data_IF_856253150602
#
_entry.id   IF_856253150602
#
_cell.length_a   1.000
_cell.length_b   1.000
_cell.length_c   1.000
_cell.angle_alpha   90.00
_cell.angle_beta   90.00
_cell.angle_gamma   90.00
#
_symmetry.space_group_name_H-M   'P 1'
#
loop_
_entity.id
_entity.type
_entity.pdbx_description
1 polymer ?
#
# COMPACT_ATOMS: atom_id res chain seq x y z
N UNK A 1 -3.26 72.24 -42.91
CA UNK A 1 -3.35 70.64 -43.28
C UNK A 1 -2.48 69.75 -42.46
N UNK A 2 -0.80 70.36 -41.97
CA UNK A 2 -0.08 69.45 -41.07
C UNK A 2 -0.53 69.49 -39.55
N UNK A 3 -0.77 70.30 -39.18
CA UNK A 3 -1.28 70.44 -37.93
C UNK A 3 -2.22 69.32 -37.09
N UNK A 4 -3.09 69.19 -38.26
CA UNK A 4 -4.68 68.44 -38.03
C UNK A 4 -4.17 66.75 -38.22
N UNK A 5 -3.39 66.64 -38.79
CA UNK A 5 -2.36 64.88 -39.15
C UNK A 5 -1.79 64.82 -37.93
N UNK A 6 -0.69 65.65 -37.50
CA UNK A 6 -0.33 65.42 -36.28
C UNK A 6 -1.03 65.55 -35.10
N UNK A 7 -1.77 66.10 -35.12
CA UNK A 7 -3.55 65.80 -33.96
C UNK A 7 -3.62 64.78 -33.84
N UNK A 8 -4.46 64.42 -34.71
CA UNK A 8 -4.87 62.79 -35.06
C UNK A 8 -3.87 61.44 -35.31
N UNK A 9 -2.56 61.83 -35.39
CA UNK A 9 -1.59 60.52 -35.29
C UNK A 9 -1.47 60.59 -33.62
N UNK A 10 -0.96 61.72 -32.95
CA UNK A 10 -1.10 61.62 -31.79
C UNK A 10 -2.54 61.13 -30.93
N UNK A 11 -3.29 61.10 -30.92
CA UNK A 11 -4.97 61.02 -30.67
C UNK A 11 -4.87 59.23 -30.74
N UNK A 12 -4.37 58.61 -32.10
CA UNK A 12 -4.69 57.05 -32.25
C UNK A 12 -3.36 56.48 -31.22
N UNK A 13 -2.22 56.92 -31.38
CA UNK A 13 -1.09 56.54 -30.73
C UNK A 13 -1.93 56.69 -28.63
N UNK A 14 -2.46 57.59 -28.85
CA UNK A 14 -3.04 57.52 -27.23
C UNK A 14 -4.25 56.63 -27.07
N UNK A 15 -5.14 56.35 -27.97
CA UNK A 15 -6.22 55.22 -28.06
C UNK A 15 -5.43 54.16 -27.94
N UNK A 16 -4.09 53.49 -28.82
CA UNK A 16 -3.55 52.58 -28.52
C UNK A 16 -3.30 52.06 -27.21
N UNK A 17 -1.88 52.85 -26.85
CA UNK A 17 -1.13 52.92 -25.54
C UNK A 17 -2.20 52.70 -24.27
N UNK A 18 -3.39 53.33 -24.25
CA UNK A 18 -4.90 53.33 -23.19
C UNK A 18 -5.17 51.79 -23.52
N UNK A 19 -5.32 51.12 -24.96
CA UNK A 19 -5.78 50.17 -25.03
C UNK A 19 -4.70 48.78 -24.77
N UNK A 20 -3.75 49.39 -24.44
CA UNK A 20 -2.71 48.07 -24.27
C UNK A 20 -2.64 48.11 -22.99
N UNK A 21 -2.41 49.67 -22.55
CA UNK A 21 -2.61 49.95 -20.42
C UNK A 21 -3.70 48.80 -20.45
N UNK A 22 -5.68 48.92 -21.11
CA UNK A 22 -6.52 48.32 -20.53
C UNK A 22 -6.17 46.76 -20.44
N UNK A 23 -5.72 45.87 -21.68
CA UNK A 23 -5.34 44.71 -21.84
C UNK A 23 -4.36 44.47 -20.29
N UNK A 24 -3.14 45.35 -20.14
CA UNK A 24 -2.42 44.78 -19.06
C UNK A 24 -2.59 44.47 -17.98
N UNK A 25 -3.51 45.81 -17.69
CA UNK A 25 -4.84 45.44 -16.34
C UNK A 25 -4.94 44.07 -15.78
N UNK A 26 -5.92 43.71 -16.86
CA UNK A 26 -6.78 42.58 -17.11
C UNK A 26 -5.94 41.37 -16.79
N UNK A 27 -4.80 41.30 -17.49
CA UNK A 27 -3.84 39.98 -17.48
C UNK A 27 -3.31 39.98 -16.22
N UNK A 28 -2.95 41.43 -15.51
CA UNK A 28 -2.23 41.65 -14.36
C UNK A 28 -3.41 41.21 -13.32
N UNK A 29 -4.29 41.24 -12.58
CA UNK A 29 -5.68 40.67 -12.18
C UNK A 29 -5.91 39.41 -12.13
N UNK A 30 -5.70 38.43 -13.70
CA UNK A 30 -5.71 37.04 -13.86
C UNK A 30 -4.61 36.61 -13.40
N UNK A 31 -3.57 36.85 -13.13
CA UNK A 31 -2.00 36.43 -12.85
C UNK A 31 -1.97 36.74 -11.24
N UNK A 32 -2.47 37.54 -10.25
CA UNK A 32 -2.49 37.90 -9.45
C UNK A 32 -3.86 36.75 -8.54
N UNK A 33 -5.19 36.44 -9.27
CA UNK A 33 -5.68 35.45 -8.69
C UNK A 33 -4.66 34.10 -8.82
N UNK A 34 -4.26 33.49 -10.19
CA UNK A 34 -4.01 32.32 -10.42
C UNK A 34 -2.68 32.15 -9.43
N UNK A 35 -1.97 33.79 -9.18
CA UNK A 35 -0.92 33.24 -7.57
C UNK A 35 -1.23 33.03 -6.55
N UNK A 36 -2.33 33.63 -6.21
CA UNK A 36 -3.38 33.36 -4.80
C UNK A 36 -4.32 32.26 -5.11
N UNK A 37 -4.40 31.23 -6.03
CA UNK A 37 -4.97 30.17 -6.33
C UNK A 37 -3.80 29.04 -6.38
N UNK A 38 -2.76 29.25 -6.47
CA UNK A 38 -1.31 28.53 -6.48
C UNK A 38 -1.01 28.52 -4.73
N UNK A 39 -0.71 29.69 -4.05
CA UNK A 39 -0.25 29.78 -3.11
C UNK A 39 -1.47 28.86 -2.23
N UNK A 40 -2.26 28.87 -2.19
CA UNK A 40 -3.44 28.33 -1.57
C UNK A 40 -3.14 26.62 -1.43
N UNK A 41 -3.24 26.21 -2.82
CA UNK A 41 -3.17 25.14 -3.48
C UNK A 41 -1.36 24.63 -2.55
N UNK A 42 -0.48 25.29 -2.81
CA UNK A 42 1.17 25.21 -1.71
C UNK A 42 0.63 24.71 -0.26
N UNK A 43 -0.32 26.05 -0.05
CA UNK A 43 -0.28 25.82 1.84
C UNK A 43 -0.77 24.12 2.05
N UNK A 44 -1.67 23.76 1.43
CA UNK A 44 -2.76 22.67 1.55
C UNK A 44 -1.75 21.47 0.89
N UNK A 45 -0.90 21.16 0.33
CA UNK A 45 -0.30 20.31 -0.18
C UNK A 45 0.89 20.11 1.08
N UNK A 46 0.99 21.67 1.79
CA UNK A 46 2.24 21.16 2.76
C UNK A 46 1.40 20.03 4.05
N UNK A 47 0.42 20.94 3.98
CA UNK A 47 -0.38 19.84 5.52
C UNK A 47 -0.56 18.78 5.54
N UNK A 48 -1.06 18.33 3.54
CA UNK A 48 -1.26 16.92 3.83
C UNK A 48 0.40 16.31 3.82
N UNK A 49 1.29 16.73 3.66
CA UNK A 49 2.64 16.64 3.71
C UNK A 49 3.38 16.06 5.15
N UNK A 50 2.90 17.17 5.98
CA UNK A 50 2.95 17.31 7.40
C UNK A 50 2.46 16.12 7.99
N UNK A 51 1.18 15.71 7.77
CA UNK A 51 0.18 14.69 7.76
C UNK A 51 0.77 13.52 7.65
N UNK A 52 1.47 13.29 6.53
CA UNK A 52 1.74 12.13 6.32
C UNK A 52 2.97 11.91 6.47
N UNK A 53 3.85 13.05 7.37
CA UNK A 53 5.07 12.73 7.74
C UNK A 53 4.88 11.94 9.00
N UNK A 54 4.23 12.87 9.93
CA UNK A 54 3.54 12.39 11.11
C UNK A 54 3.43 10.71 11.09
N UNK A 55 2.26 10.42 10.25
CA UNK A 55 2.44 9.26 10.14
C UNK A 55 3.92 8.51 9.96
N UNK A 56 4.28 8.58 8.91
CA UNK A 56 5.17 7.47 8.65
C UNK A 56 6.02 7.73 10.15
N UNK A 57 6.30 8.72 10.89
CA UNK A 57 6.96 8.68 12.43
C UNK A 57 6.57 7.70 12.89
N UNK A 58 5.10 8.10 13.35
CA UNK A 58 4.33 7.13 14.07
C UNK A 58 4.80 5.42 13.71
N UNK A 59 4.73 5.41 12.24
CA UNK A 59 4.73 4.15 11.95
C UNK A 59 6.25 3.48 11.88
N UNK A 60 7.37 4.35 12.28
CA UNK A 60 8.63 4.21 12.74
C UNK A 60 9.35 3.76 13.84
N UNK A 61 8.33 4.18 14.66
CA UNK A 61 7.86 3.70 16.20
C UNK A 61 7.34 2.17 16.44
N UNK A 62 6.39 2.52 15.53
CA UNK A 62 5.68 0.67 15.71
C UNK A 62 6.81 0.11 15.72
N UNK A 63 7.07 -0.15 14.12
CA UNK A 63 8.06 -0.99 13.98
C UNK A 63 9.39 -1.54 14.74
N UNK A 64 9.99 0.12 15.53
CA UNK A 64 10.89 -0.33 16.60
C UNK A 64 10.38 -1.23 17.58
N UNK A 65 9.06 -0.37 18.28
CA UNK A 65 8.34 -1.40 19.29
C UNK A 65 8.15 -3.18 18.90
N UNK A 66 7.75 -3.01 17.66
CA UNK A 66 7.75 -4.46 17.21
C UNK A 66 8.72 -5.42 17.43
N UNK A 67 9.96 -5.03 17.14
CA UNK A 67 11.35 -5.06 16.82
C UNK A 67 11.86 -6.01 18.36
N UNK A 68 11.15 -4.68 18.96
CA UNK A 68 11.99 -4.92 20.95
C UNK A 68 11.08 -6.11 21.18
N UNK A 69 9.66 -6.49 20.24
CA UNK A 69 9.01 -7.20 21.26
C UNK A 69 9.28 -8.80 20.69
N UNK A 70 9.55 -8.76 19.34
CA UNK A 70 10.01 -9.86 18.58
C UNK A 70 11.33 -10.54 19.41
N UNK A 71 12.40 -9.70 20.27
CA UNK A 71 13.74 -10.14 20.28
C UNK A 71 13.31 -10.58 22.04
N UNK A 72 12.44 -9.97 22.61
CA UNK A 72 11.78 -10.71 23.85
C UNK A 72 11.01 -11.64 23.97
N UNK A 73 10.24 -12.11 22.52
CA UNK A 73 9.55 -13.43 22.54
C UNK A 73 10.57 -14.57 22.40
N UNK A 74 11.55 -14.03 21.39
CA UNK A 74 13.02 -15.23 21.39
C UNK A 74 13.78 -15.45 22.34
N UNK A 75 14.04 -14.28 23.54
CA UNK A 75 14.45 -14.14 24.73
C UNK A 75 13.40 -15.31 25.45
N UNK A 76 12.35 -15.04 25.58
CA UNK A 76 11.34 -15.70 25.77
C UNK A 76 11.44 -17.35 25.82
N UNK A 77 11.59 -17.78 25.07
CA UNK A 77 11.39 -18.92 24.02
C UNK A 77 12.60 -19.82 24.39
N UNK A 78 14.07 -19.28 24.59
CA UNK A 78 14.96 -19.74 24.70
C UNK A 78 15.05 -19.89 26.09
N UNK A 79 14.45 -19.22 27.20
CA UNK A 79 14.40 -19.62 28.66
C UNK A 79 13.38 -20.67 28.65
N UNK A 80 12.14 -20.59 27.83
CA UNK A 80 11.52 -21.74 28.62
C UNK A 80 12.25 -23.29 27.80
N UNK A 81 12.67 -23.18 26.82
CA UNK A 81 13.27 -24.11 26.20
C UNK A 81 14.97 -24.82 27.22
N UNK A 82 15.28 -23.71 27.89
CA UNK A 82 16.34 -24.10 28.90
C UNK A 82 15.94 -25.21 29.85
N UNK A 83 14.01 -23.70 30.61
CA UNK A 83 14.17 -24.52 31.88
C UNK A 83 13.50 -26.06 31.47
N UNK A 84 12.69 -26.21 30.09
CA UNK A 84 11.99 -27.39 30.04
C UNK A 84 13.30 -28.48 30.17
N UNK A 85 14.65 -28.28 29.42
CA UNK A 85 15.49 -29.06 30.31
C UNK A 85 16.12 -29.91 31.08
N UNK A 86 15.88 -28.70 32.10
CA UNK A 86 16.29 -28.85 33.36
C UNK A 86 15.60 -29.54 34.11
N UNK A 87 13.63 -29.56 33.80
CA UNK A 87 12.90 -29.80 34.44
C UNK A 87 12.49 -31.51 34.10
N UNK A 88 12.92 -31.76 32.83
CA UNK A 88 12.25 -32.73 32.03
C UNK A 88 13.96 -33.60 31.78
N UNK A 89 14.40 -33.87 33.12
CA UNK A 89 15.92 -34.90 32.92
C UNK A 89 15.51 -36.03 31.99
N UNK A 90 15.65 -36.42 30.77
CA UNK A 90 16.07 -37.59 30.13
C UNK A 90 15.02 -38.64 29.07
N UNK A 91 14.03 -37.67 28.61
CA UNK A 91 13.36 -38.33 27.51
C UNK A 91 13.01 -37.23 26.24
N UNK A 92 14.09 -37.95 25.17
CA UNK A 92 13.82 -37.66 23.80
C UNK A 92 12.39 -36.59 22.87
N UNK A 93 13.27 -35.84 21.88
CA UNK A 93 13.10 -34.58 21.18
C UNK A 93 11.34 -34.85 20.97
N UNK A 94 10.86 -33.80 22.26
CA UNK A 94 9.49 -33.23 21.85
C UNK A 94 9.70 -32.08 20.97
N UNK A 95 8.84 -32.89 19.81
CA UNK A 95 8.25 -32.06 18.78
C UNK A 95 7.81 -30.49 19.05
N UNK A 96 8.65 -29.30 19.06
CA UNK A 96 8.13 -28.05 19.07
C UNK A 96 6.35 -27.80 19.07
N UNK A 97 5.87 -28.01 20.25
CA UNK A 97 4.16 -27.49 20.40
C UNK A 97 4.52 -25.69 20.94
N UNK A 98 5.09 -25.26 19.61
CA UNK A 98 4.59 -24.24 19.61
C UNK A 98 3.36 -23.74 19.63
N UNK A 99 2.52 -22.34 20.43
CA UNK A 99 0.84 -22.22 21.16
C UNK A 99 0.73 -22.20 19.37
N UNK A 100 0.42 -22.94 19.13
CA UNK A 100 -0.67 -22.73 17.94
C UNK A 100 -1.29 -21.38 18.21
N UNK A 101 -1.23 -20.56 18.00
CA UNK A 101 -2.14 -19.17 17.62
C UNK A 101 -3.33 -19.45 16.84
N UNK A 102 -4.55 -19.75 17.35
CA UNK A 102 -5.87 -19.99 16.12
C UNK A 102 -5.56 -18.91 15.38
N UNK A 103 -4.75 -19.23 14.26
CA UNK A 103 -4.59 -19.07 12.99
C UNK A 103 -6.52 -18.66 12.49
N UNK A 104 -7.07 -17.60 12.31
CA UNK A 104 -8.44 -17.77 12.01
C UNK A 104 -8.72 -18.72 10.54
N UNK A 105 -8.81 -19.99 10.24
CA UNK A 105 -8.81 -20.30 8.91
C UNK A 105 -9.18 -19.43 8.42
N UNK A 106 -8.91 -19.04 6.78
CA UNK A 106 -9.07 -18.37 5.72
C UNK A 106 -10.81 -18.82 5.43
N UNK A 107 -11.49 -17.69 5.28
CA UNK A 107 -12.73 -18.30 5.09
C UNK A 107 -12.68 -19.01 3.62
N UNK A 108 -13.38 -20.32 3.41
CA UNK A 108 -13.50 -20.38 2.15
C UNK A 108 -14.34 -20.14 1.04
N UNK A 109 -13.34 -19.99 0.17
CA UNK A 109 -13.88 -19.11 -1.33
C UNK A 109 -15.23 -19.96 -1.93
N UNK A 110 -16.12 -19.22 -1.58
CA UNK A 110 -17.96 -19.47 -1.97
C UNK A 110 -18.38 -19.30 -3.14
N UNK A 111 -17.71 -20.31 -4.11
CA UNK A 111 -18.82 -20.90 -5.48
C UNK A 111 -19.38 -19.72 -6.34
N UNK A 112 -19.31 -17.99 -6.20
CA UNK A 112 -19.70 -17.67 -6.94
C UNK A 112 -18.26 -16.50 -8.16
N UNK A 113 -18.55 -16.65 -9.11
CA UNK A 113 -17.46 -16.45 -10.50
C UNK A 113 -17.14 -15.02 -10.24
N UNK A 114 -17.00 -14.28 -9.01
CA UNK A 114 -16.46 -13.40 -8.59
C UNK A 114 -15.04 -13.15 -8.91
N UNK A 115 -14.06 -12.05 -9.73
CA UNK A 115 -12.84 -11.78 -9.86
C UNK A 115 -12.57 -11.47 -8.40
N UNK A 116 -13.32 -10.76 -7.63
CA UNK A 116 -12.90 -10.08 -6.22
C UNK A 116 -12.92 -10.84 -5.39
N UNK A 117 -13.51 -12.00 -5.52
CA UNK A 117 -13.35 -13.33 -4.19
C UNK A 117 -11.62 -13.99 -4.97
N UNK A 118 -11.43 -14.33 -5.52
CA UNK A 118 -10.18 -15.03 -6.47
C UNK A 118 -9.15 -13.77 -5.85
N UNK A 119 -9.21 -12.06 -5.83
CA UNK A 119 -8.32 -11.36 -5.44
C UNK A 119 -8.08 -11.77 -3.55
N UNK A 120 -9.34 -10.98 -3.13
CA UNK A 120 -9.41 -11.21 -1.91
C UNK A 120 -8.63 -13.13 -1.49
N UNK A 121 -9.09 -14.13 -1.83
CA UNK A 121 -8.29 -15.65 -1.59
C UNK A 121 -7.02 -15.19 -1.54
N UNK A 122 -6.25 -14.65 -2.74
CA UNK A 122 -4.81 -14.87 -2.94
C UNK A 122 -4.48 -13.67 -1.67
N UNK A 123 -5.01 -12.44 -1.54
CA UNK A 123 -4.10 -11.50 -0.10
C UNK A 123 -4.48 -12.03 0.84
N UNK A 124 -5.68 -12.67 0.85
CA UNK A 124 -5.26 -13.90 2.76
C UNK A 124 -4.40 -14.55 2.74
N UNK A 125 -4.19 -15.55 1.71
CA UNK A 125 -3.13 -16.37 1.64
C UNK A 125 -1.58 -16.00 1.62
N UNK A 126 -1.30 -15.20 1.30
CA UNK A 126 -0.59 -13.90 0.81
C UNK A 126 0.18 -13.54 2.47
N UNK A 127 -0.66 -13.09 3.38
CA UNK A 127 -1.11 -12.60 4.67
C UNK A 127 -0.58 -13.84 5.21
N UNK A 128 -1.48 -15.02 5.34
CA UNK A 128 -1.15 -15.98 6.02
C UNK A 128 0.16 -17.11 5.92
N UNK A 129 0.73 -16.56 4.79
CA UNK A 129 2.34 -16.96 4.57
C UNK A 129 3.08 -16.44 5.20
N UNK A 130 2.96 -14.63 5.27
CA UNK A 130 3.92 -14.08 5.91
C UNK A 130 3.80 -14.00 7.82
N UNK A 131 2.51 -14.42 8.27
CA UNK A 131 2.34 -14.55 9.57
C UNK A 131 2.67 -16.34 9.63
N UNK A 132 2.60 -17.38 9.39
CA UNK A 132 3.26 -18.39 9.02
C UNK A 132 4.36 -18.47 8.77
N UNK A 133 4.82 -17.60 8.30
CA UNK A 133 6.59 -18.07 7.99
C UNK A 133 6.34 -18.86 6.95
N UNK A 134 5.72 -19.19 6.17
CA UNK A 134 6.31 -20.06 4.74
C UNK A 134 6.79 -19.41 3.82
N UNK A 135 8.11 -19.69 3.83
CA UNK A 135 8.85 -18.90 2.80
C UNK A 135 8.92 -20.10 0.96
N UNK A 136 9.16 -21.21 1.32
CA UNK A 136 9.00 -22.15 0.29
C UNK A 136 7.90 -22.27 -0.41
N UNK A 137 7.81 -22.19 -2.12
CA UNK A 137 7.33 -22.16 -3.01
C UNK A 137 6.02 -22.80 -2.95
N UNK A 138 6.91 -23.96 -3.01
CA UNK A 138 6.13 -25.52 -3.25
C UNK A 138 5.21 -25.69 -1.71
N UNK A 139 5.68 -25.33 -0.91
CA UNK A 139 4.71 -25.36 0.88
C UNK A 139 3.30 -24.14 0.50
N UNK A 140 3.91 -23.33 0.19
CA UNK A 140 2.76 -22.38 -0.49
C UNK A 140 1.83 -22.53 -1.21
N UNK A 141 2.28 -22.86 -2.50
CA UNK A 141 1.29 -23.76 -3.23
C UNK A 141 0.39 -25.14 -2.47
N UNK A 142 1.38 -25.86 -2.05
CA UNK A 142 0.51 -26.79 -1.18
C UNK A 142 -0.97 -25.95 -0.19
N UNK A 143 -0.02 -25.36 0.59
CA UNK A 143 -1.24 -24.54 1.69
C UNK A 143 -2.23 -23.56 1.13
N UNK A 144 -2.01 -22.89 -0.06
CA UNK A 144 -3.15 -21.96 -0.58
C UNK A 144 -4.54 -23.55 -1.24
N UNK A 145 -3.27 -24.67 -2.10
CA UNK A 145 -4.49 -25.23 -2.27
C UNK A 145 -5.54 -26.09 -1.53
N UNK A 146 -5.08 -25.91 -0.25
CA UNK A 146 -5.93 -27.01 1.27
C UNK A 146 -6.79 -25.78 1.28
N UNK A 147 -6.89 -24.34 1.01
CA UNK A 147 -7.91 -23.73 1.41
C UNK A 147 -8.68 -23.32 0.01
N UNK A 148 -8.87 -23.94 -0.95
CA UNK A 148 -9.68 -23.82 -1.95
C UNK A 148 -10.77 -24.60 -1.58
N UNK A 149 -12.10 -23.82 -2.06
CA UNK A 149 -13.43 -24.65 -1.76
C UNK A 149 -13.79 -25.14 -3.29
N UNK A 150 -15.01 -25.79 -3.41
CA UNK A 150 -15.64 -25.64 -4.62
C UNK A 150 -15.39 -26.23 -5.75
N UNK A 151 -15.68 -25.80 -6.98
CA UNK A 151 -14.98 -25.32 -8.34
C UNK A 151 -13.87 -25.48 -8.76
N UNK A 152 -12.90 -24.49 -7.74
CA UNK A 152 -12.25 -24.00 -7.85
C UNK A 152 -11.02 -25.30 -7.27
N UNK A 153 -11.17 -25.99 -6.09
CA UNK A 153 -10.38 -27.28 -5.71
C UNK A 153 -10.50 -28.61 -6.96
N UNK A 154 -11.60 -28.67 -7.18
CA UNK A 154 -11.82 -29.62 -8.27
C UNK A 154 -11.07 -29.00 -9.53
N UNK A 155 -10.29 -28.07 -10.51
CA UNK A 155 -9.80 -27.37 -11.30
C UNK A 155 -8.50 -28.17 -11.01
N UNK A 156 -8.10 -27.16 -9.69
CA UNK A 156 -6.63 -28.03 -9.30
C UNK A 156 -6.20 -28.68 -8.85
N UNK A 157 -7.20 -29.83 -8.71
CA UNK A 157 -7.11 -31.39 -8.77
C UNK A 157 -6.91 -31.87 -10.52
N UNK A 158 -7.90 -31.73 -11.18
CA UNK A 158 -7.18 -32.03 -12.73
C UNK A 158 -6.19 -31.37 -13.19
N UNK A 159 -5.57 -30.25 -12.99
CA UNK A 159 -4.59 -29.32 -12.90
C UNK A 159 -3.19 -30.02 -12.83
N UNK A 160 -3.47 -30.16 -11.69
CA UNK A 160 -2.08 -31.05 -10.91
C UNK A 160 -2.04 -32.32 -11.42
N UNK A 161 -3.05 -33.35 -11.89
CA UNK A 161 -2.61 -34.54 -12.05
C UNK A 161 -2.26 -34.59 -13.76
N UNK A 162 -2.90 -33.40 -14.62
CA UNK A 162 -2.05 -33.11 -15.18
C UNK A 162 -0.42 -32.72 -15.60
N UNK A 163 -0.36 -31.81 -14.86
CA UNK A 163 1.00 -31.84 -14.21
C UNK A 163 2.27 -32.36 -13.92
N UNK A 164 1.70 -33.53 -13.32
CA UNK A 164 2.18 -34.88 -12.71
C UNK A 164 2.15 -35.70 -14.13
N UNK A 165 1.51 -35.55 -15.26
CA UNK A 165 1.38 -36.62 -16.16
C UNK A 165 2.27 -35.90 -17.33
N UNK A 166 2.49 -34.89 -16.90
CA UNK A 166 3.55 -34.24 -18.77
C UNK A 166 2.46 -33.87 -19.54
N UNK A 167 1.63 -33.19 -19.05
CA UNK A 167 0.41 -33.51 -20.35
C UNK A 167 -0.21 -31.34 -20.61
N UNK A 168 0.75 -30.65 -19.79
CA UNK A 168 0.77 -29.14 -19.97
C UNK A 168 0.95 -28.77 -20.98
#
# INVERSE_FOLDING_TARGET
MMWWITKESTKQRWDALNGQSTRLCVTVEVLEEKVETAEANIRELNIQLDESWMMCAAMTDAVALLSDLREKMEAMRLQLRILQRVVGNGQAPAQEYAPRLKISEPLTCGVERDAKEVENFLFDMEQYFLVANIEDGARRVTTATMYLGGDAKLWWQTKYADIQANRV
#
